data_IF_137480889443
#
_entry.id   IF_137480889443
#
_cell.length_a   1.000
_cell.length_b   1.000
_cell.length_c   1.000
_cell.angle_alpha   90.00
_cell.angle_beta   90.00
_cell.angle_gamma   90.00
#
_symmetry.space_group_name_H-M   'P 1'
#
loop_
_entity.id
_entity.type
_entity.pdbx_description
1 polymer ?
#
# COMPACT_ATOMS: atom_id res chain seq x y z
N UNK A 1 13.19 -21.82 33.16
CA UNK A 1 13.92 -22.85 32.83
C UNK A 1 14.45 -22.31 31.19
N UNK A 2 15.61 -22.85 30.91
CA UNK A 2 16.19 -22.57 29.73
C UNK A 2 16.50 -23.89 29.11
N UNK A 3 16.47 -23.85 27.77
CA UNK A 3 17.06 -25.51 27.18
C UNK A 3 18.07 -24.78 25.56
N UNK A 4 18.78 -24.70 25.75
CA UNK A 4 19.92 -24.34 24.63
C UNK A 4 19.45 -23.05 24.56
N UNK A 5 19.21 -22.53 23.49
CA UNK A 5 19.14 -21.10 23.02
C UNK A 5 17.47 -20.59 23.39
N UNK A 6 16.58 -21.40 23.98
CA UNK A 6 15.25 -21.15 24.17
C UNK A 6 14.88 -21.06 25.34
N UNK A 7 14.23 -19.50 25.72
CA UNK A 7 13.34 -19.26 26.56
C UNK A 7 12.11 -18.87 26.78
N UNK A 8 12.03 -19.48 28.29
CA UNK A 8 10.39 -19.47 28.54
C UNK A 8 9.85 -18.97 29.11
N UNK A 9 9.17 -18.01 29.38
CA UNK A 9 8.65 -16.81 30.30
C UNK A 9 8.14 -17.78 31.49
N UNK A 10 7.21 -18.57 31.61
CA UNK A 10 6.54 -19.49 32.62
C UNK A 10 7.44 -19.77 33.29
N UNK A 11 8.51 -19.96 32.89
CA UNK A 11 10.15 -20.01 33.54
C UNK A 11 10.78 -18.98 34.43
N UNK A 12 10.37 -18.48 33.91
CA UNK A 12 10.67 -16.19 34.62
C UNK A 12 9.59 -16.28 35.61
N UNK A 13 8.16 -16.73 35.71
CA UNK A 13 7.18 -16.49 36.46
C UNK A 13 6.04 -16.06 35.89
N UNK A 14 5.67 -16.19 34.34
CA UNK A 14 5.04 -15.39 33.37
C UNK A 14 3.84 -16.87 34.39
N UNK A 15 2.75 -15.56 33.71
CA UNK A 15 1.59 -16.16 33.97
C UNK A 15 0.44 -16.90 32.73
N UNK A 16 0.29 -18.13 31.98
CA UNK A 16 0.51 -17.99 30.62
C UNK A 16 -1.62 -18.40 30.88
N UNK A 17 -2.17 -17.99 31.72
CA UNK A 17 -3.29 -18.16 31.29
C UNK A 17 -4.00 -16.98 31.69
N UNK A 18 -3.31 -15.32 32.02
CA UNK A 18 -3.82 -14.13 31.32
C UNK A 18 -4.53 -13.64 32.39
N UNK A 19 -4.38 -14.24 33.90
CA UNK A 19 -4.65 -13.45 35.12
C UNK A 19 -4.18 -12.90 35.74
N UNK A 20 -2.85 -13.08 35.67
CA UNK A 20 -1.90 -12.50 35.88
C UNK A 20 -1.00 -11.18 35.15
N UNK A 21 -0.58 -10.04 35.95
CA UNK A 21 0.41 -9.60 34.72
C UNK A 21 2.05 -10.43 34.71
N UNK A 22 2.22 -10.27 33.33
CA UNK A 22 3.36 -11.17 32.80
C UNK A 22 4.70 -10.62 32.64
N UNK A 23 4.46 -9.07 32.67
CA UNK A 23 5.16 -8.33 31.81
C UNK A 23 7.07 -8.17 32.71
N UNK A 24 7.09 -8.28 33.55
CA UNK A 24 8.31 -8.00 34.26
C UNK A 24 9.09 -9.82 34.02
N UNK A 25 7.84 -10.83 34.25
CA UNK A 25 8.79 -11.86 33.60
C UNK A 25 8.98 -12.45 32.40
N UNK A 26 8.23 -11.86 31.44
CA UNK A 26 8.63 -11.92 30.17
C UNK A 26 9.85 -11.05 29.83
N UNK A 27 10.05 -9.67 29.87
CA UNK A 27 10.94 -8.86 30.37
C UNK A 27 12.47 -9.19 30.66
N UNK A 28 12.49 -10.01 31.61
CA UNK A 28 13.26 -10.85 32.25
C UNK A 28 14.24 -11.74 31.63
N UNK A 29 12.94 -13.19 30.74
CA UNK A 29 13.48 -13.62 29.69
C UNK A 29 14.20 -13.31 28.48
N UNK A 30 13.39 -11.79 28.32
CA UNK A 30 14.48 -11.48 27.01
C UNK A 30 15.85 -10.94 27.61
N UNK A 31 15.82 -10.20 28.52
CA UNK A 31 16.95 -9.78 29.01
C UNK A 31 18.39 -10.88 29.36
N UNK A 32 17.25 -12.09 29.33
CA UNK A 32 18.81 -13.17 30.11
C UNK A 32 19.07 -13.84 28.16
N UNK A 33 18.12 -13.74 27.36
CA UNK A 33 18.20 -14.24 26.15
C UNK A 33 19.39 -13.40 25.53
N UNK A 34 19.53 -11.90 25.75
CA UNK A 34 20.28 -10.60 25.49
C UNK A 34 21.68 -10.83 26.08
N UNK A 35 21.90 -11.28 27.30
CA UNK A 35 22.91 -11.68 28.28
C UNK A 35 23.75 -12.57 27.61
N UNK A 36 22.81 -13.57 26.80
CA UNK A 36 23.57 -14.93 26.16
C UNK A 36 25.43 -14.53 26.05
N UNK A 37 26.43 -14.76 26.55
CA UNK A 37 27.72 -14.69 26.02
C UNK A 37 27.96 -16.12 25.03
N UNK A 38 28.14 -16.18 23.91
CA UNK A 38 28.81 -17.30 23.18
C UNK A 38 30.62 -16.93 23.50
N UNK A 39 31.07 -17.71 23.59
CA UNK A 39 32.84 -17.69 23.55
C UNK A 39 33.43 -16.97 23.26
N UNK A 40 33.17 -16.98 22.04
CA UNK A 40 33.52 -15.69 21.22
C UNK A 40 32.58 -14.74 20.88
N UNK A 41 33.13 -13.20 20.43
CA UNK A 41 32.55 -12.30 20.20
C UNK A 41 31.99 -11.96 18.92
N UNK A 42 30.76 -12.51 18.29
CA UNK A 42 30.25 -12.93 17.09
C UNK A 42 28.91 -11.62 17.17
N UNK A 43 28.82 -11.02 16.05
CA UNK A 43 28.77 -9.47 15.64
C UNK A 43 27.68 -10.09 14.34
N UNK A 44 26.46 -9.34 13.80
CA UNK A 44 25.89 -9.46 12.40
C UNK A 44 26.63 -7.93 11.87
N UNK A 45 26.33 -7.30 11.48
CA UNK A 45 26.55 -6.03 11.43
C UNK A 45 27.45 -5.36 12.94
N UNK A 46 28.49 -5.07 12.81
CA UNK A 46 29.09 -4.40 14.26
C UNK A 46 27.92 -2.92 14.49
N UNK A 47 28.20 -2.98 15.84
CA UNK A 47 28.30 -3.51 16.90
C UNK A 47 27.27 -4.20 16.84
N UNK A 48 25.98 -4.66 16.50
CA UNK A 48 25.01 -5.85 16.72
C UNK A 48 25.32 -7.16 17.34
N UNK A 49 25.17 -7.16 18.52
CA UNK A 49 25.52 -8.57 19.19
C UNK A 49 24.70 -9.70 18.38
N UNK A 50 25.42 -11.08 17.79
CA UNK A 50 24.72 -12.10 17.39
C UNK A 50 24.16 -12.88 18.67
N UNK A 51 22.97 -13.10 18.64
CA UNK A 51 22.33 -13.63 19.68
C UNK A 51 22.11 -15.20 19.64
N UNK A 52 22.74 -15.79 18.65
CA UNK A 52 22.84 -17.21 18.07
C UNK A 52 21.53 -17.95 17.82
N UNK A 53 20.39 -17.30 17.48
CA UNK A 53 19.26 -17.84 17.19
C UNK A 53 18.60 -17.69 18.24
N UNK A 54 18.75 -16.99 19.15
CA UNK A 54 17.92 -17.18 20.61
C UNK A 54 16.16 -16.84 20.14
N UNK A 55 15.55 -17.93 20.85
CA UNK A 55 14.03 -17.76 20.98
C UNK A 55 13.44 -17.45 22.33
N UNK A 56 12.67 -16.34 22.37
CA UNK A 56 11.10 -16.27 23.05
C UNK A 56 10.01 -17.17 23.01
N UNK A 57 9.99 -18.12 23.49
CA UNK A 57 8.98 -19.47 23.16
C UNK A 57 7.67 -18.76 24.11
N UNK A 58 6.97 -18.43 23.47
CA UNK A 58 5.45 -17.94 24.63
C UNK A 58 4.90 -19.38 24.56
N UNK A 59 5.05 -20.43 24.21
CA UNK A 59 4.52 -21.99 24.13
C UNK A 59 2.72 -21.96 24.18
N UNK A 60 2.20 -21.18 23.44
CA UNK A 60 0.70 -20.67 23.10
C UNK A 60 -0.02 -20.25 24.01
N UNK A 61 0.94 -19.78 25.52
CA UNK A 61 0.21 -19.27 26.29
C UNK A 61 -0.66 -17.66 25.82
N UNK A 62 -1.54 -17.27 27.18
CA UNK A 62 -1.83 -15.99 26.66
C UNK A 62 -1.91 -15.01 28.03
N UNK A 63 -0.54 -14.52 27.58
CA UNK A 63 -0.29 -13.18 28.82
C UNK A 63 -0.47 -11.67 28.83
N UNK A 64 -1.05 -11.65 30.01
CA UNK A 64 -1.61 -10.21 30.17
C UNK A 64 -0.36 -9.38 30.48
N UNK A 65 -0.24 -7.70 30.56
CA UNK A 65 0.73 -7.07 30.07
C UNK A 65 0.22 -6.05 29.94
N UNK A 66 0.85 -4.95 31.19
CA UNK A 66 0.35 -4.05 31.92
C UNK A 66 1.84 -2.58 31.57
N UNK A 67 2.87 -2.79 30.78
CA UNK A 67 3.53 -2.11 30.46
C UNK A 67 4.18 -3.14 28.75
N UNK A 68 5.08 -2.04 28.34
CA UNK A 68 5.52 -2.75 26.59
C UNK A 68 6.62 -3.64 27.41
N UNK A 69 6.76 -4.71 26.53
CA UNK A 69 8.10 -5.78 26.62
C UNK A 69 9.29 -4.59 25.45
N UNK A 70 10.05 -4.31 25.99
CA UNK A 70 11.07 -3.51 24.94
C UNK A 70 12.22 -4.15 24.80
N UNK A 71 12.92 -4.63 23.86
CA UNK A 71 13.72 -5.34 23.35
C UNK A 71 15.56 -4.58 23.79
N UNK A 72 16.04 -5.10 24.13
CA UNK A 72 17.43 -4.40 24.09
C UNK A 72 17.86 -4.15 23.23
N UNK A 73 18.51 -2.75 22.66
CA UNK A 73 19.53 -2.42 21.76
C UNK A 73 20.55 -3.48 21.69
N UNK A 74 21.45 -2.70 19.81
CA UNK A 74 22.70 -3.49 20.41
C UNK A 74 22.51 -4.95 19.62
N UNK A 75 21.64 -5.35 18.68
CA UNK A 75 21.51 -7.03 19.02
C UNK A 75 20.52 -7.99 18.07
N UNK A 76 20.85 -9.23 17.28
CA UNK A 76 20.23 -9.55 16.39
C UNK A 76 19.92 -11.09 16.75
N UNK A 77 19.48 -11.35 15.33
CA UNK A 77 19.46 -13.28 15.61
C UNK A 77 18.51 -13.36 16.28
N UNK A 78 16.91 -13.09 16.83
CA UNK A 78 16.11 -13.49 17.93
C UNK A 78 15.18 -13.69 17.37
N UNK A 79 13.92 -14.57 17.56
CA UNK A 79 12.67 -14.95 17.19
C UNK A 79 11.79 -14.74 18.78
N UNK A 80 10.55 -14.51 18.86
CA UNK A 80 9.75 -14.33 19.61
C UNK A 80 8.59 -14.99 19.17
N UNK A 81 7.88 -16.31 19.22
CA UNK A 81 7.38 -16.73 18.77
C UNK A 81 5.75 -17.35 19.35
N UNK A 82 4.89 -17.85 19.08
CA UNK A 82 3.82 -18.63 19.93
C UNK A 82 2.78 -18.19 20.78
N UNK A 83 2.09 -17.67 20.81
CA UNK A 83 0.98 -17.11 21.92
C UNK A 83 0.09 -16.31 21.75
N UNK A 84 -0.21 -15.56 23.03
CA UNK A 84 -1.20 -14.16 22.91
C UNK A 84 -0.47 -13.66 23.67
N UNK A 85 0.04 -12.05 23.47
CA UNK A 85 0.26 -10.70 24.54
C UNK A 85 -1.35 -9.70 24.30
N UNK A 86 -1.91 -9.59 25.35
CA UNK A 86 -2.68 -9.20 25.52
C UNK A 86 -2.66 -7.88 26.88
N UNK A 87 -2.89 -6.74 26.31
CA UNK A 87 -2.59 -5.56 27.18
C UNK A 87 -3.77 -5.85 28.23
N UNK A 88 -3.35 -5.33 29.53
CA UNK A 88 -4.11 -5.02 30.92
C UNK A 88 -4.87 -3.36 30.59
N UNK A 89 -6.00 -3.53 31.49
CA UNK A 89 -6.12 -1.87 31.83
C UNK A 89 -5.71 -0.69 32.22
N UNK A 90 -4.04 -1.16 32.65
CA UNK A 90 -3.32 -0.45 33.39
C UNK A 90 -2.13 -0.03 32.22
N UNK A 91 -2.37 -1.02 30.69
CA UNK A 91 -1.54 -0.54 29.69
C UNK A 91 -1.30 0.34 29.18
N UNK A 92 -0.22 1.19 28.83
CA UNK A 92 -0.40 2.34 28.57
C UNK A 92 -0.65 3.08 27.19
N UNK A 93 -1.84 4.38 26.85
CA UNK A 93 -2.59 4.19 25.74
C UNK A 93 -1.81 5.04 24.85
N UNK A 94 -0.44 5.39 24.68
CA UNK A 94 0.60 5.78 23.56
C UNK A 94 1.52 4.72 23.64
N UNK A 95 1.63 3.76 23.67
CA UNK A 95 2.67 2.62 23.77
C UNK A 95 2.28 1.58 23.10
N UNK A 96 2.97 0.86 22.85
CA UNK A 96 2.88 -0.87 21.88
C UNK A 96 3.16 -1.63 22.87
N UNK A 97 2.67 -2.85 22.33
CA UNK A 97 3.11 -4.31 23.34
C UNK A 97 4.60 -4.94 23.39
N UNK A 98 5.22 -4.71 21.71
CA UNK A 98 6.18 -4.98 21.63
C UNK A 98 6.86 -3.83 21.15
N UNK A 99 8.38 -3.55 21.81
CA UNK A 99 8.96 -2.22 21.29
C UNK A 99 10.21 -2.70 20.98
N UNK A 100 11.03 -2.47 19.25
CA UNK A 100 12.00 -2.51 19.32
C UNK A 100 12.80 -0.87 18.82
N UNK A 101 12.85 -0.30 20.21
CA UNK A 101 13.18 1.20 20.56
C UNK A 101 14.15 1.43 21.03
N UNK A 102 15.43 2.00 20.72
CA UNK A 102 16.71 2.45 21.66
C UNK A 102 16.24 3.28 22.14
N UNK A 103 16.69 4.04 23.19
CA UNK A 103 16.68 5.10 23.83
C UNK A 103 17.88 5.85 23.58
N UNK A 104 18.94 5.84 23.03
CA UNK A 104 19.89 6.16 22.58
C UNK A 104 19.48 6.65 21.36
N UNK A 105 19.96 8.25 20.95
CA UNK A 105 19.86 9.06 19.74
C UNK A 105 21.19 8.52 18.67
N UNK A 106 21.17 8.68 17.54
CA UNK A 106 22.58 8.84 16.62
C UNK A 106 22.75 7.61 16.49
N UNK A 107 21.99 6.84 16.09
CA UNK A 107 22.44 5.29 14.75
C UNK A 107 21.46 5.69 14.18
N UNK A 108 21.62 4.72 13.24
CA UNK A 108 21.18 4.68 11.85
C UNK A 108 20.33 3.33 12.58
N UNK A 109 20.88 2.05 13.03
CA UNK A 109 20.37 0.96 13.07
C UNK A 109 20.35 0.32 14.58
N UNK A 110 19.80 -0.32 15.33
CA UNK A 110 19.98 -0.49 16.56
C UNK A 110 19.51 -1.93 16.40
N UNK A 111 18.83 -2.66 15.50
CA UNK A 111 17.95 -4.56 15.42
C UNK A 111 18.50 -4.91 14.66
N UNK A 112 19.18 -6.27 14.45
CA UNK A 112 18.89 -6.92 13.18
C UNK A 112 18.78 -8.11 13.07
N UNK A 113 17.61 -8.37 11.95
CA UNK A 113 17.08 -10.11 11.86
C UNK A 113 16.71 -10.42 13.17
N UNK A 114 15.01 -9.64 13.66
CA UNK A 114 14.25 -9.72 14.57
C UNK A 114 13.27 -10.27 14.32
N UNK A 115 12.62 -11.55 14.45
CA UNK A 115 11.47 -11.83 13.66
C UNK A 115 10.68 -12.61 14.85
N UNK A 116 8.91 -11.92 14.31
CA UNK A 116 7.85 -12.41 15.30
C UNK A 116 6.91 -13.04 14.09
N UNK A 117 6.49 -14.47 15.20
CA UNK A 117 5.68 -15.27 14.60
C UNK A 117 4.98 -15.98 15.29
N UNK A 118 4.02 -16.08 14.99
CA UNK A 118 2.21 -17.24 15.40
C UNK A 118 1.70 -16.45 16.55
N UNK A 119 2.41 -14.82 17.13
CA UNK A 119 1.64 -14.07 17.36
C UNK A 119 0.03 -13.94 17.61
N UNK A 120 -0.97 -13.58 18.51
CA UNK A 120 -1.81 -12.50 18.91
C UNK A 120 -1.32 -11.51 19.64
N UNK A 121 -1.53 -10.54 18.66
CA UNK A 121 -1.07 -9.13 19.78
C UNK A 121 -2.60 -8.66 19.93
N UNK A 122 -3.35 -8.21 21.08
CA UNK A 122 -4.58 -8.12 21.66
C UNK A 122 -4.22 -6.35 22.49
N UNK A 123 -4.15 -5.36 21.64
CA UNK A 123 -4.19 -4.11 21.94
C UNK A 123 -5.16 -3.68 23.05
N UNK A 124 -6.05 -4.57 23.64
CA UNK A 124 -7.16 -4.18 24.54
C UNK A 124 -8.08 -2.65 24.57
N UNK A 125 -8.00 -2.27 23.28
CA UNK A 125 -8.01 -0.79 22.90
C UNK A 125 -7.45 0.35 23.93
N UNK A 126 -5.94 0.24 23.57
CA UNK A 126 -5.02 0.45 24.26
C UNK A 126 -3.71 0.67 23.60
N UNK A 127 -3.10 1.75 22.60
CA UNK A 127 -2.32 1.73 22.57
C UNK A 127 -1.89 1.12 21.23
N UNK A 128 -1.08 0.55 20.69
CA UNK A 128 -0.79 -0.43 19.48
C UNK A 128 -0.39 -1.94 19.56
N UNK A 129 0.33 -2.60 18.37
CA UNK A 129 0.49 -4.03 18.17
C UNK A 129 2.08 -4.33 18.64
N UNK A 130 3.05 -3.63 17.39
CA UNK A 130 4.08 -3.55 17.43
C UNK A 130 4.87 -2.35 17.08
N UNK A 131 6.01 -1.96 17.63
CA UNK A 131 6.72 -0.79 16.70
C UNK A 131 8.21 -1.30 16.34
N UNK A 132 8.41 -0.52 15.50
CA UNK A 132 9.61 -0.72 14.71
C UNK A 132 10.80 0.59 14.72
N UNK A 133 11.66 0.48 15.33
CA UNK A 133 12.41 1.68 14.85
C UNK A 133 13.79 1.15 14.50
N UNK A 134 14.21 2.08 13.72
CA UNK A 134 16.15 2.07 13.41
C UNK A 134 16.12 -0.06 12.85
N UNK A 135 15.79 -0.65 12.66
CA UNK A 135 15.70 -2.16 12.47
C UNK A 135 16.45 -2.77 11.07
N UNK A 136 17.16 -3.58 10.99
CA UNK A 136 16.76 -4.31 9.52
C UNK A 136 16.43 -5.72 9.53
N UNK A 137 16.25 -5.71 8.45
CA UNK A 137 15.82 -7.36 8.50
C UNK A 137 14.73 -8.00 9.29
N UNK A 138 13.73 -6.88 9.60
CA UNK A 138 12.52 -7.86 10.70
C UNK A 138 11.31 -8.38 9.78
N UNK A 139 11.37 -9.34 10.34
CA UNK A 139 10.24 -10.33 10.19
C UNK A 139 9.33 -10.57 10.60
N UNK A 140 8.02 -10.35 10.35
CA UNK A 140 6.39 -10.14 11.30
C UNK A 140 5.49 -11.30 10.43
N UNK A 141 5.32 -12.38 10.77
CA UNK A 141 4.82 -13.35 9.57
C UNK A 141 3.78 -14.24 10.36
N UNK A 142 2.55 -14.54 9.76
CA UNK A 142 1.55 -15.11 10.49
C UNK A 142 1.22 -14.71 11.90
N UNK A 143 0.89 -13.58 12.14
CA UNK A 143 0.65 -12.73 13.36
C UNK A 143 -0.70 -12.17 13.40
N UNK A 144 -1.70 -12.36 14.47
CA UNK A 144 -2.80 -11.04 14.28
C UNK A 144 -2.65 -10.44 15.30
N UNK A 145 -3.76 -8.95 14.72
CA UNK A 145 -3.39 -7.91 15.65
C UNK A 145 -4.96 -7.26 15.72
N UNK A 146 -5.17 -7.06 16.66
CA UNK A 146 -6.67 -6.59 17.20
C UNK A 146 -6.16 -5.60 18.18
N UNK A 147 -7.59 -4.39 18.34
CA UNK A 147 -8.23 -4.03 19.21
C UNK A 147 -6.60 -2.64 19.64
N UNK A 148 -6.11 -2.28 18.70
CA UNK A 148 -5.44 -1.26 18.68
C UNK A 148 -6.04 0.31 18.52
N UNK A 149 -5.52 1.23 19.27
CA UNK A 149 -6.16 2.55 19.28
C UNK A 149 -5.16 3.52 18.56
N UNK A 150 -4.22 2.71 18.02
CA UNK A 150 -2.92 3.73 17.45
C UNK A 150 -2.78 2.96 15.77
N UNK A 151 -1.65 2.23 15.73
CA UNK A 151 -0.94 1.39 14.87
C UNK A 151 -0.95 0.13 15.37
N UNK A 152 -1.47 -0.96 14.70
CA UNK A 152 -1.34 -2.45 14.48
C UNK A 152 0.23 -2.67 14.48
N UNK A 153 0.81 -2.26 13.49
CA UNK A 153 2.35 -2.06 13.33
C UNK A 153 2.83 -0.66 12.84
N UNK A 154 3.90 -0.28 13.34
CA UNK A 154 4.65 1.10 12.90
C UNK A 154 5.95 0.68 13.04
N UNK A 155 6.40 0.85 11.86
CA UNK A 155 7.94 0.78 11.47
C UNK A 155 8.04 2.48 10.88
N UNK A 156 9.61 3.01 11.82
CA UNK A 156 9.90 3.79 11.45
C UNK A 156 11.50 3.98 11.32
N UNK A 157 11.82 4.78 10.12
CA UNK A 157 13.50 4.26 9.72
C UNK A 157 14.03 3.01 9.53
N UNK A 158 15.40 2.68 9.61
CA UNK A 158 16.10 1.23 8.93
C UNK A 158 15.86 0.93 7.81
N UNK A 159 15.70 -0.40 7.24
CA UNK A 159 14.93 -1.21 5.97
C UNK A 159 14.57 -2.88 5.94
N UNK A 160 14.18 -2.95 5.13
CA UNK A 160 14.03 -4.49 5.04
C UNK A 160 12.95 -5.19 5.95
N UNK A 161 11.67 -4.61 6.10
CA UNK A 161 10.93 -5.37 7.47
C UNK A 161 9.99 -5.93 6.24
N UNK A 162 9.46 -7.18 6.81
CA UNK A 162 8.87 -8.15 5.47
C UNK A 162 7.52 -8.31 6.70
N UNK A 163 6.29 -7.66 6.44
CA UNK A 163 5.24 -8.17 6.91
C UNK A 163 4.38 -8.85 6.03
N UNK A 164 4.30 -10.24 6.53
CA UNK A 164 3.47 -11.79 5.56
C UNK A 164 2.78 -12.23 6.68
N UNK A 165 1.60 -12.46 5.44
CA UNK A 165 0.64 -13.56 6.30
C UNK A 165 -0.40 -13.34 7.47
N UNK A 166 -0.14 -11.63 7.87
CA UNK A 166 -1.12 -11.13 8.90
C UNK A 166 -2.16 -10.98 8.45
N UNK A 167 -3.14 -10.90 9.47
CA UNK A 167 -4.46 -10.44 9.79
C UNK A 167 -4.33 -8.85 10.72
N UNK A 168 -5.06 -7.96 10.71
CA UNK A 168 -4.88 -6.60 11.38
C UNK A 168 -6.03 -6.35 11.25
N UNK A 169 -7.02 -5.73 12.28
CA UNK A 169 -7.93 -4.83 12.28
C UNK A 169 -8.05 -3.60 14.02
N UNK A 170 -8.52 -2.83 13.82
CA UNK A 170 -8.92 -1.91 15.11
C UNK A 170 -10.43 -2.86 15.94
N UNK A 171 -10.56 -3.41 14.92
CA UNK A 171 -12.19 -4.23 15.86
C UNK A 171 -12.63 -5.61 14.76
N UNK A 172 -12.74 -6.33 15.85
CA UNK A 172 -12.96 -7.61 15.24
C UNK A 172 -14.43 -8.12 14.49
N UNK A 173 -14.95 -7.55 13.26
CA UNK A 173 -16.11 -7.15 12.45
C UNK A 173 -15.89 -8.02 11.38
N UNK A 174 -16.91 -8.06 10.70
CA UNK A 174 -17.18 -8.64 9.46
C UNK A 174 -17.34 -8.05 8.49
N UNK A 175 -17.65 -6.53 8.63
CA UNK A 175 -18.53 -5.70 8.00
C UNK A 175 -19.86 -4.93 8.34
N UNK A 176 -20.57 -4.11 8.20
CA UNK A 176 -22.07 -3.58 8.42
C UNK A 176 -21.74 -3.46 10.46
N UNK A 177 -20.69 -2.98 11.11
CA UNK A 177 -20.36 -2.95 11.82
C UNK A 177 -21.54 -1.04 12.54
N UNK A 178 -22.28 -0.76 13.48
CA UNK A 178 -23.19 -0.01 13.29
C UNK A 178 -22.17 0.99 14.17
N UNK A 179 -20.86 1.05 14.27
CA UNK A 179 -19.84 2.18 14.73
C UNK A 179 -18.52 1.89 13.59
N UNK A 180 -19.03 1.72 12.52
CA UNK A 180 -17.90 1.90 11.81
C UNK A 180 -17.36 3.15 11.43
N UNK A 181 -18.70 4.30 11.63
CA UNK A 181 -17.99 5.56 11.01
C UNK A 181 -16.89 5.99 12.36
N UNK A 182 -16.58 5.26 13.09
CA UNK A 182 -15.95 5.49 14.59
C UNK A 182 -14.46 5.38 14.64
N UNK A 183 -14.64 4.38 13.74
CA UNK A 183 -13.25 3.74 13.19
C UNK A 183 -11.94 4.69 13.11
N UNK A 184 -10.90 4.95 13.25
CA UNK A 184 -9.41 5.65 13.46
C UNK A 184 -8.62 5.32 13.48
N UNK A 185 -7.63 3.98 14.08
CA UNK A 185 -6.79 3.52 14.09
C UNK A 185 -6.17 2.98 12.54
N UNK A 186 -4.39 2.86 12.64
CA UNK A 186 -3.90 2.88 11.30
C UNK A 186 -3.66 1.20 11.76
N UNK A 187 -3.93 -0.03 10.66
CA UNK A 187 -3.08 -0.98 10.67
C UNK A 187 -2.31 -1.68 10.70
N UNK A 188 -1.24 -1.00 9.51
CA UNK A 188 -0.01 -0.78 8.95
C UNK A 188 0.26 0.64 8.67
N UNK A 189 1.44 1.42 9.32
CA UNK A 189 2.24 2.46 9.15
C UNK A 189 3.75 2.22 8.81
N UNK A 190 4.23 2.74 7.80
CA UNK A 190 5.65 2.01 6.95
C UNK A 190 5.69 3.66 7.15
N UNK A 191 6.60 4.40 7.69
CA UNK A 191 7.49 5.23 7.84
C UNK A 191 9.75 4.68 7.36
N UNK A 192 9.47 4.13 6.53
CA UNK A 192 10.45 3.68 6.67
C UNK A 192 10.80 2.75 4.81
N UNK A 193 12.40 2.34 4.63
CA UNK A 193 12.07 2.23 3.10
C UNK A 193 12.18 0.78 2.61
N UNK A 194 12.54 0.15 1.44
CA UNK A 194 12.68 -1.25 1.09
C UNK A 194 11.99 -2.44 1.65
N UNK A 195 10.53 -2.28 2.74
CA UNK A 195 10.17 -3.17 3.36
C UNK A 195 9.17 -3.58 2.09
N UNK A 196 8.53 -4.93 2.47
CA UNK A 196 7.54 -5.91 2.05
C UNK A 196 6.23 -5.93 2.84
N UNK A 197 5.10 -5.71 2.16
CA UNK A 197 3.49 -6.52 2.63
C UNK A 197 3.45 -7.26 1.92
N UNK A 198 3.10 -8.84 2.23
CA UNK A 198 2.58 -9.18 1.62
C UNK A 198 1.13 -10.78 2.40
N UNK A 199 0.31 -10.98 1.11
CA UNK A 199 -0.26 -11.71 1.54
C UNK A 199 -1.54 -11.60 3.25
N UNK A 200 -1.80 -9.95 3.41
CA UNK A 200 -2.19 -9.91 4.54
C UNK A 200 -3.60 -9.03 4.51
N UNK A 201 -4.45 -9.48 5.67
CA UNK A 201 -5.55 -8.97 5.55
C UNK A 201 -5.80 -7.71 6.54
N UNK A 202 -6.01 -6.44 5.64
CA UNK A 202 -6.45 -5.62 6.91
C UNK A 202 -7.69 -5.12 6.82
N UNK A 203 -8.54 -4.95 7.91
CA UNK A 203 -9.66 -4.89 8.39
C UNK A 203 -9.79 -3.53 9.24
N UNK A 204 -11.41 -3.30 9.58
CA UNK A 204 -12.32 -2.03 10.15
C UNK A 204 -11.16 -1.23 10.92
N UNK A 205 -10.32 -0.67 10.21
CA UNK A 205 -9.56 0.40 10.52
C UNK A 205 -9.59 1.63 10.07
N UNK A 206 -9.44 3.48 10.75
CA UNK A 206 -9.53 4.04 9.75
C UNK A 206 -8.87 3.82 8.37
N UNK A 207 -7.53 3.92 8.60
CA UNK A 207 -6.74 3.41 7.13
C UNK A 207 -6.12 2.15 7.34
N UNK A 208 -6.05 0.96 6.41
CA UNK A 208 -5.39 -0.12 6.29
C UNK A 208 -3.98 0.25 6.54
N UNK A 209 -2.88 0.64 5.13
CA UNK A 209 -1.65 0.49 4.90
C UNK A 209 -1.39 2.31 4.62
N UNK A 210 -0.75 3.12 5.51
CA UNK A 210 -0.29 3.97 5.50
C UNK A 210 1.62 3.78 4.76
N UNK A 211 1.01 4.22 3.29
CA UNK A 211 3.10 4.24 3.28
C UNK A 211 3.76 5.93 3.20
N UNK A 212 4.52 6.10 3.88
CA UNK A 212 5.21 7.17 3.60
C UNK A 212 6.88 7.21 3.48
N UNK A 213 7.56 6.00 3.50
CA UNK A 213 8.69 5.67 2.88
C UNK A 213 8.53 5.05 1.76
N UNK A 214 10.18 5.04 0.82
CA UNK A 214 10.03 4.58 0.00
C UNK A 214 10.91 2.89 -1.03
N UNK A 215 10.48 3.02 -2.14
CA UNK A 215 10.50 1.72 -2.41
C UNK A 215 9.87 0.56 -2.28
N UNK A 216 9.28 0.21 -1.38
CA UNK A 216 8.28 -0.72 -0.70
C UNK A 216 7.40 -1.48 -1.82
N UNK A 217 7.45 -2.79 -1.64
CA UNK A 217 6.58 -3.42 -1.99
C UNK A 217 5.37 -4.11 -1.45
N UNK A 218 4.31 -4.15 -2.30
CA UNK A 218 2.44 -4.23 -1.47
C UNK A 218 2.12 -5.07 -2.54
N UNK A 219 1.66 -6.64 -1.98
CA UNK A 219 1.55 -7.57 -2.53
C UNK A 219 0.44 -8.46 -2.04
N UNK A 220 -0.44 -9.12 -2.65
CA UNK A 220 -2.04 -9.82 -2.42
C UNK A 220 -2.32 -9.60 -1.06
N UNK A 221 -2.88 -7.90 -0.75
CA UNK A 221 -3.88 -7.43 0.51
C UNK A 221 -5.04 -7.53 0.00
N UNK A 222 -5.66 -8.19 1.16
CA UNK A 222 -7.15 -8.12 1.04
C UNK A 222 -7.33 -6.70 2.37
N UNK A 223 -8.33 -5.84 1.99
CA UNK A 223 -8.33 -4.69 2.36
C UNK A 223 -10.19 -4.38 2.62
N UNK A 224 -10.51 -4.74 3.57
CA UNK A 224 -12.07 -4.03 4.33
C UNK A 224 -11.87 -3.26 5.46
N UNK A 225 -11.28 -1.99 5.23
CA UNK A 225 -11.32 -1.06 6.43
C UNK A 225 -12.54 -0.57 6.38
N UNK A 226 -12.45 0.60 7.18
CA UNK A 226 -13.83 1.63 7.03
C UNK A 226 -14.14 1.86 5.38
N UNK A 227 -15.28 1.95 4.62
CA UNK A 227 -15.73 1.96 3.94
C UNK A 227 -15.44 3.12 3.61
N UNK A 228 -15.06 3.51 2.18
CA UNK A 228 -15.47 5.15 1.31
C UNK A 228 -16.44 5.82 1.75
N UNK A 229 -17.68 5.08 1.84
CA UNK A 229 -18.47 5.56 2.80
C UNK A 229 -18.53 6.95 4.32
N UNK A 230 -17.40 6.19 4.83
CA UNK A 230 -17.42 6.38 6.05
C UNK A 230 -16.02 7.51 5.94
N UNK A 231 -15.64 7.71 4.83
CA UNK A 231 -13.90 8.22 4.89
C UNK A 231 -13.05 7.53 5.27
N UNK A 232 -12.99 6.13 4.97
CA UNK A 232 -11.72 5.26 5.49
C UNK A 232 -10.84 5.26 3.94
N UNK A 233 -9.94 4.76 4.45
CA UNK A 233 -8.66 4.45 3.15
C UNK A 233 -8.14 3.11 3.65
N UNK A 234 -8.26 2.22 2.20
CA UNK A 234 -7.34 1.15 2.15
C UNK A 234 -5.91 1.19 2.08
N UNK A 235 -5.40 2.09 1.32
CA UNK A 235 -3.77 1.94 1.03
C UNK A 235 -3.75 3.91 0.70
N UNK A 236 -3.18 4.45 1.80
CA UNK A 236 -2.47 6.30 1.63
C UNK A 236 -1.31 5.84 1.37
N UNK A 237 -0.89 6.89 0.19
CA UNK A 237 0.34 6.93 -0.42
C UNK A 237 0.83 8.08 -0.19
N UNK A 238 1.50 8.39 0.47
CA UNK A 238 2.03 9.73 1.05
C UNK A 238 2.73 10.37 -0.09
N UNK A 239 2.92 11.76 -0.11
CA UNK A 239 3.91 12.79 -1.52
C UNK A 239 5.50 12.23 -1.22
N UNK A 240 5.96 11.99 -0.19
CA UNK A 240 7.40 11.21 0.36
C UNK A 240 7.31 9.54 -0.19
N UNK A 241 6.62 9.15 -0.40
CA UNK A 241 6.89 7.44 -0.63
C UNK A 241 7.05 7.36 -2.42
N UNK A 242 8.16 7.98 -2.92
CA UNK A 242 8.16 7.31 -4.01
C UNK A 242 8.74 5.88 -4.20
N UNK A 243 8.57 5.72 -5.65
CA UNK A 243 9.10 4.07 -6.01
C UNK A 243 8.45 3.03 -5.38
N UNK A 244 7.13 3.09 -4.74
CA UNK A 244 6.50 2.16 -4.41
C UNK A 244 5.73 1.48 -5.27
N UNK A 245 5.67 -0.03 -5.17
CA UNK A 245 4.73 -0.80 -6.09
C UNK A 245 3.64 -2.01 -5.43
N UNK A 246 2.47 -1.85 -6.11
CA UNK A 246 1.28 -2.14 -5.33
C UNK A 246 1.00 -2.90 -6.35
N UNK A 247 0.41 -4.41 -5.94
CA UNK A 247 0.27 -5.02 -6.90
C UNK A 247 -1.07 -6.24 -6.18
N UNK A 248 -1.70 -7.25 -7.16
CA UNK A 248 -2.79 -8.49 -6.89
C UNK A 248 -3.36 -8.21 -5.59
N UNK A 249 -3.86 -6.87 -5.44
CA UNK A 249 -4.40 -6.50 -4.31
C UNK A 249 -5.81 -6.92 -4.51
N UNK A 250 -6.93 -6.55 -3.46
CA UNK A 250 -8.43 -6.52 -3.07
C UNK A 250 -8.81 -6.21 -2.20
N UNK A 251 -9.46 -4.56 -2.89
CA UNK A 251 -9.93 -3.29 -2.25
C UNK A 251 -11.61 -3.39 -2.14
N UNK A 252 -11.95 -3.91 -0.65
CA UNK A 252 -13.24 -4.25 -0.36
C UNK A 252 -13.82 -3.23 -0.12
N UNK A 253 -14.84 -2.30 -0.49
CA UNK A 253 -15.69 -1.04 -0.54
C UNK A 253 -14.71 0.24 0.21
N UNK A 254 -13.19 0.02 -0.20
CA UNK A 254 -12.40 0.99 -0.06
C UNK A 254 -10.90 1.22 -1.40
N UNK A 255 -10.70 3.05 -0.86
CA UNK A 255 -9.91 3.36 -1.55
C UNK A 255 -8.17 3.11 -1.62
N UNK A 256 -7.32 3.52 -2.98
CA UNK A 256 -6.16 3.69 -2.95
C UNK A 256 -6.18 5.02 -3.08
N UNK A 257 -5.66 6.20 -2.02
CA UNK A 257 -5.39 7.57 -2.63
C UNK A 257 -3.78 7.91 -2.44
N UNK A 258 -3.62 8.44 -2.79
CA UNK A 258 -2.13 9.20 -3.75
C UNK A 258 -1.94 10.21 -3.40
N UNK A 259 -1.05 10.96 -2.79
CA UNK A 259 -0.55 12.09 -2.32
C UNK A 259 1.17 12.31 -3.88
N UNK A 260 0.80 13.47 -4.44
CA UNK A 260 1.88 13.86 -6.02
C UNK A 260 2.07 12.87 -6.15
N UNK A 261 2.23 11.89 -6.64
CA UNK A 261 2.58 9.93 -6.95
C UNK A 261 4.26 10.62 -7.68
N UNK A 262 4.70 10.00 -6.72
CA UNK A 262 6.18 9.79 -7.69
C UNK A 262 6.88 8.48 -8.34
N UNK A 263 6.96 8.16 -9.16
CA UNK A 263 7.30 6.33 -9.33
C UNK A 263 6.58 5.65 -8.81
N UNK A 264 5.04 5.69 -8.56
CA UNK A 264 4.20 4.48 -7.82
C UNK A 264 3.39 3.83 -8.87
N UNK A 265 3.34 2.06 -8.91
CA UNK A 265 3.34 1.47 -9.50
C UNK A 265 1.89 0.59 -8.49
N UNK A 266 0.47 0.65 -9.70
CA UNK A 266 -0.53 -0.07 -9.36
C UNK A 266 -0.86 -0.88 -10.09
N UNK A 267 -0.95 -2.52 -9.88
CA UNK A 267 -1.73 -3.25 -10.85
C UNK A 267 -2.36 -4.12 -10.34
N UNK A 268 -2.93 -4.97 -11.34
CA UNK A 268 -3.70 -6.49 -11.14
C UNK A 268 -4.75 -6.46 -9.86
N UNK A 269 -4.85 -5.27 -9.78
CA UNK A 269 -5.78 -4.97 -8.31
C UNK A 269 -7.28 -5.35 -8.31
N UNK A 270 -8.46 -5.81 -7.45
CA UNK A 270 -9.33 -5.95 -7.28
C UNK A 270 -10.09 -4.65 -6.49
N UNK A 271 -11.31 -4.36 -7.28
CA UNK A 271 -12.00 -2.72 -6.36
C UNK A 271 -13.35 -3.36 -6.73
N UNK A 272 -13.98 -3.49 -5.27
CA UNK A 272 -15.61 -3.44 -4.83
C UNK A 272 -15.95 -2.52 -4.12
N UNK A 273 -17.49 -2.61 -4.57
CA UNK A 273 -18.02 -1.62 -3.34
C UNK A 273 -17.87 0.51 -3.73
N UNK A 274 -17.53 0.77 -4.93
CA UNK A 274 -16.82 2.20 -5.13
C UNK A 274 -15.65 2.33 -4.69
N UNK A 275 -14.83 1.27 -4.28
CA UNK A 275 -13.56 1.55 -3.90
C UNK A 275 -13.23 2.32 -5.65
N UNK A 276 -11.62 3.05 -5.72
CA UNK A 276 -11.24 3.40 -6.38
C UNK A 276 -9.85 3.85 -6.40
N UNK A 277 -9.33 4.50 -6.98
CA UNK A 277 -7.87 5.37 -6.96
C UNK A 277 -7.99 6.52 -7.11
N UNK A 278 -7.76 7.89 -5.84
CA UNK A 278 -7.23 9.08 -6.12
C UNK A 278 -6.55 9.89 -6.00
N UNK A 279 -5.81 10.47 -6.92
CA UNK A 279 -4.81 11.10 -7.27
C UNK A 279 -4.90 12.37 -6.62
N UNK A 280 -4.72 12.74 -5.52
CA UNK A 280 -4.49 14.08 -5.00
C UNK A 280 -3.29 14.67 -4.65
N UNK A 281 -4.00 16.06 -5.67
CA UNK A 281 -2.69 17.09 -5.68
C UNK A 281 -2.65 17.32 -4.12
N UNK A 282 -1.19 17.73 -3.94
CA UNK A 282 -0.87 18.64 -2.48
C UNK A 282 0.16 19.62 -3.09
N UNK A 283 1.28 19.55 -3.96
CA UNK A 283 2.21 20.11 -4.48
C UNK A 283 1.98 20.47 -5.75
N UNK A 284 0.78 19.41 -6.49
CA UNK A 284 0.57 19.51 -7.87
C UNK A 284 1.34 19.54 -8.81
N UNK A 285 2.03 18.12 -8.46
CA UNK A 285 3.06 17.35 -9.26
C UNK A 285 3.25 16.00 -9.14
N UNK A 286 3.20 15.69 -10.18
CA UNK A 286 2.81 13.69 -10.39
C UNK A 286 3.71 13.30 -11.78
N UNK A 287 4.35 12.37 -11.40
CA UNK A 287 5.72 11.63 -12.06
C UNK A 287 6.20 10.41 -12.32
N UNK A 288 5.78 9.10 -13.10
CA UNK A 288 6.14 8.18 -13.29
C UNK A 288 5.18 7.18 -12.49
N UNK A 289 4.12 7.82 -12.49
CA UNK A 289 2.44 6.91 -11.89
C UNK A 289 2.12 5.85 -12.88
N UNK A 290 1.93 4.55 -12.43
CA UNK A 290 1.25 3.38 -13.29
C UNK A 290 0.10 2.88 -12.91
N UNK A 291 -0.75 3.14 -13.29
CA UNK A 291 -2.56 2.34 -13.09
C UNK A 291 -2.90 1.52 -14.22
N UNK A 292 -2.21 -0.05 -14.00
CA UNK A 292 -2.66 -0.57 -15.19
C UNK A 292 -3.20 -1.86 -14.54
N UNK A 293 -4.20 -2.03 -15.72
CA UNK A 293 -4.69 -3.74 -15.34
C UNK A 293 -5.50 -4.48 -14.55
N UNK A 294 -6.09 -3.26 -13.74
CA UNK A 294 -7.05 -2.73 -12.40
C UNK A 294 -8.49 -3.20 -12.72
N UNK A 295 -9.65 -4.14 -12.05
CA UNK A 295 -10.98 -4.43 -12.55
C UNK A 295 -11.45 -4.10 -11.18
N UNK A 296 -13.15 -3.01 -11.65
CA UNK A 296 -13.33 -2.08 -10.62
C UNK A 296 -14.85 -3.12 -10.56
N UNK A 297 -15.57 -2.84 -9.75
CA UNK A 297 -17.00 -2.98 -9.46
C UNK A 297 -17.59 -2.02 -8.49
N UNK A 298 -18.70 -1.53 -8.66
CA UNK A 298 -19.31 -0.65 -7.92
C UNK A 298 -20.73 0.27 -8.82
N UNK A 299 -20.63 1.64 -7.98
CA UNK A 299 -22.43 1.89 -8.50
C UNK A 299 -22.69 3.58 -9.24
N UNK A 300 -21.29 4.24 -9.12
CA UNK A 300 -21.35 5.16 -9.82
C UNK A 300 -19.99 5.85 -9.92
N UNK A 301 -18.64 5.71 -8.79
CA UNK A 301 -17.67 6.72 -8.68
C UNK A 301 -16.93 6.13 -9.98
N UNK A 302 -16.14 7.40 -10.83
CA UNK A 302 -14.64 6.69 -11.40
C UNK A 302 -13.71 6.27 -11.07
N UNK A 303 -13.16 5.39 -11.78
CA UNK A 303 -12.31 4.48 -11.25
C UNK A 303 -10.73 5.09 -10.72
N UNK A 304 -10.69 5.82 -11.63
CA UNK A 304 -9.36 7.21 -10.66
C UNK A 304 -10.13 8.30 -10.83
N UNK A 305 -9.95 9.02 -10.00
CA UNK A 305 -10.50 10.66 -9.62
C UNK A 305 -9.28 11.48 -9.21
N UNK A 306 -8.92 12.79 -9.78
CA UNK A 306 -8.30 13.88 -9.63
C UNK A 306 -8.86 14.90 -8.79
N UNK A 307 -8.17 14.71 -7.77
CA UNK A 307 -8.46 15.92 -6.48
C UNK A 307 -7.46 16.98 -6.36
N UNK A 308 -7.96 18.28 -6.93
CA UNK A 308 -7.03 19.25 -6.76
C UNK A 308 -6.51 19.82 -8.15
N UNK A 309 -4.82 20.45 -8.35
CA UNK A 309 -4.91 20.68 -9.64
C UNK A 309 -3.71 20.13 -9.85
N UNK A 310 -3.06 19.31 -10.86
CA UNK A 310 -1.71 19.20 -11.01
C UNK A 310 -1.23 20.08 -12.65
N UNK A 311 0.00 20.55 -11.85
CA UNK A 311 0.65 21.54 -12.71
C UNK A 311 1.38 20.73 -13.81
N UNK A 312 2.42 20.09 -13.00
CA UNK A 312 3.54 18.94 -13.53
C UNK A 312 2.44 17.59 -13.55
N UNK A 313 2.34 16.42 -14.71
CA UNK A 313 1.88 15.26 -15.41
C UNK A 313 3.28 15.57 -16.02
N UNK A 314 3.84 14.20 -15.64
CA UNK A 314 4.91 13.69 -16.58
C UNK A 314 4.78 12.27 -16.53
N UNK A 315 5.14 11.54 -17.78
CA UNK A 315 5.14 9.98 -17.51
C UNK A 315 4.19 8.98 -17.04
N UNK A 316 2.72 9.62 -17.16
CA UNK A 316 1.80 9.30 -15.88
C UNK A 316 0.66 7.94 -16.65
N UNK A 317 0.86 7.04 -16.70
CA UNK A 317 0.13 6.49 -16.81
C UNK A 317 -0.92 5.82 -16.89
N UNK A 318 -2.18 5.81 -17.04
CA UNK A 318 -3.56 4.90 -16.28
C UNK A 318 -4.03 4.40 -18.02
N UNK A 319 -4.49 2.76 -17.71
CA UNK A 319 -4.54 2.43 -19.28
C UNK A 319 -4.77 0.90 -18.63
N UNK A 320 -5.49 -0.06 -19.82
CA UNK A 320 -5.82 -1.17 -19.69
C UNK A 320 -6.93 -1.88 -18.27
N UNK A 321 -7.34 -0.65 -17.64
CA UNK A 321 -8.29 -0.85 -16.53
C UNK A 321 -9.88 -1.26 -16.88
N UNK A 322 -10.43 -2.25 -15.93
CA UNK A 322 -12.21 -2.59 -16.66
C UNK A 322 -12.85 -2.54 -15.59
N UNK A 323 -13.91 -1.75 -16.06
CA UNK A 323 -15.00 -1.59 -14.66
C UNK A 323 -16.20 -1.83 -15.21
N UNK A 324 -17.18 -2.74 -14.41
CA UNK A 324 -18.77 -2.92 -14.48
C UNK A 324 -19.10 -1.47 -15.17
N UNK A 325 -20.62 -1.27 -16.19
CA UNK A 325 -21.10 -0.25 -16.70
C UNK A 325 -21.61 0.96 -16.18
N UNK A 326 -21.51 0.40 -14.24
CA UNK A 326 -21.98 1.72 -13.39
C UNK A 326 -20.51 2.89 -13.46
N UNK A 327 -19.54 2.55 -13.63
CA UNK A 327 -18.04 3.14 -12.97
C UNK A 327 -17.13 3.78 -14.29
N UNK A 328 -17.37 4.73 -14.81
CA UNK A 328 -16.48 5.83 -15.48
C UNK A 328 -15.22 5.14 -15.77
N UNK A 329 -14.81 5.28 -16.87
CA UNK A 329 -13.03 4.65 -16.56
C UNK A 329 -12.66 5.75 -17.48
N UNK A 330 -11.52 6.73 -16.85
CA UNK A 330 -10.92 7.13 -17.14
C UNK A 330 -9.79 6.63 -17.02
N UNK A 331 -9.11 6.98 -18.54
CA UNK A 331 -8.05 7.03 -18.99
C UNK A 331 -6.90 7.96 -19.44
N UNK A 332 -4.93 7.91 -19.50
CA UNK A 332 -4.33 8.77 -20.28
C UNK A 332 -4.65 8.19 -21.84
N UNK A 333 -4.83 7.13 -21.76
CA UNK A 333 -4.93 6.25 -23.37
C UNK A 333 -6.43 6.47 -24.21
N UNK A 334 -6.83 7.42 -24.95
CA UNK A 334 -7.88 7.31 -25.38
C UNK A 334 -8.26 6.43 -26.97
N UNK A 335 -9.28 5.68 -26.81
CA UNK A 335 -9.24 5.13 -28.41
C UNK A 335 -10.66 5.60 -28.65
N UNK A 336 -11.00 5.96 -29.78
CA UNK A 336 -12.66 6.09 -30.61
C UNK A 336 -12.50 5.64 -31.71
N UNK A 337 -13.14 5.52 -32.78
CA UNK A 337 -13.88 5.02 -33.92
C UNK A 337 -14.71 5.63 -34.68
N UNK A 338 -14.75 7.16 -35.41
CA UNK A 338 -15.90 7.35 -36.11
C UNK A 338 -16.25 7.20 -37.76
N UNK A 339 -17.54 6.81 -37.80
CA UNK A 339 -17.62 6.30 -39.10
C UNK A 339 -18.54 7.40 -39.60
N UNK A 340 -18.56 7.96 -40.72
CA UNK A 340 -19.80 8.32 -41.31
C UNK A 340 -19.49 9.04 -42.71
N UNK A 341 -20.09 9.43 -43.70
CA UNK A 341 -20.17 9.66 -44.97
C UNK A 341 -20.06 11.31 -44.63
N UNK A 342 -19.05 11.84 -45.23
CA UNK A 342 -18.69 13.77 -45.47
C UNK A 342 -17.15 13.97 -45.55
N UNK A 343 -16.96 14.80 -45.11
CA UNK A 343 -15.74 15.60 -45.44
C UNK A 343 -15.09 15.82 -43.86
N UNK A 344 -15.32 15.08 -42.89
CA UNK A 344 -14.96 15.94 -41.52
C UNK A 344 -15.53 14.63 -40.48
N UNK A 345 -14.86 14.18 -39.92
CA UNK A 345 -14.57 13.18 -38.63
C UNK A 345 -14.27 13.47 -36.96
N UNK A 346 -15.22 13.34 -36.24
CA UNK A 346 -15.30 14.50 -34.97
C UNK A 346 -14.70 13.06 -33.90
N UNK A 347 -13.52 12.81 -33.41
CA UNK A 347 -13.58 12.05 -32.44
C UNK A 347 -13.07 12.85 -30.94
N UNK A 348 -14.42 12.93 -30.16
CA UNK A 348 -13.99 13.28 -28.69
C UNK A 348 -13.77 12.17 -27.83
N UNK A 349 -12.73 12.98 -27.10
CA UNK A 349 -12.25 11.93 -26.16
C UNK A 349 -12.46 12.72 -24.62
N UNK A 350 -13.38 13.50 -24.40
CA UNK A 350 -13.61 13.99 -23.23
C UNK A 350 -14.31 13.37 -21.85
N UNK A 351 -15.07 12.59 -22.32
CA UNK A 351 -15.25 11.26 -20.96
C UNK A 351 -14.07 10.14 -20.87
N UNK A 352 -13.10 10.01 -22.13
CA UNK A 352 -12.26 9.38 -21.56
C UNK A 352 -11.02 9.45 -21.32
N UNK A 353 -10.56 10.76 -21.48
CA UNK A 353 -9.55 11.36 -20.62
C UNK A 353 -8.93 11.69 -19.33
N UNK A 354 -8.31 11.76 -18.87
CA UNK A 354 -8.08 12.25 -17.58
C UNK A 354 -7.90 13.54 -17.18
N UNK A 355 -6.99 13.95 -17.88
CA UNK A 355 -6.45 15.88 -17.88
C UNK A 355 -7.58 16.49 -19.13
N UNK A 356 -7.86 17.20 -18.93
CA UNK A 356 -8.42 18.58 -19.70
C UNK A 356 -7.36 18.62 -20.69
N UNK A 357 -7.50 19.19 -21.79
CA UNK A 357 -6.48 19.56 -23.44
C UNK A 357 -5.05 18.92 -22.76
N UNK A 358 -5.12 18.03 -22.88
CA UNK A 358 -3.70 17.27 -22.95
C UNK A 358 -3.15 15.84 -23.38
N UNK A 359 -3.75 16.28 -25.02
CA UNK A 359 -3.31 15.12 -26.04
C UNK A 359 -1.84 15.74 -26.41
N UNK A 360 -0.83 14.36 -25.83
CA UNK A 360 0.74 14.71 -25.80
C UNK A 360 1.33 13.79 -27.13
N UNK A 361 0.60 13.44 -27.73
CA UNK A 361 0.94 12.22 -28.83
C UNK A 361 -0.77 11.74 -29.59
N UNK A 362 -1.01 11.65 -30.80
CA UNK A 362 -2.24 11.20 -31.41
C UNK A 362 -1.48 10.28 -32.85
N UNK A 363 -2.18 8.89 -32.82
CA UNK A 363 -2.42 8.00 -34.30
C UNK A 363 -3.69 8.41 -34.62
N UNK A 364 -3.77 8.05 -35.89
CA UNK A 364 -5.47 7.57 -37.00
C UNK A 364 -4.94 6.73 -37.99
N UNK A 365 -6.08 5.96 -38.44
CA UNK A 365 -6.20 5.22 -39.35
C UNK A 365 -7.42 5.63 -40.06
N UNK A 366 -7.12 6.07 -41.68
CA UNK A 366 -8.11 6.74 -42.32
C UNK A 366 -8.32 5.41 -43.46
N UNK A 367 -9.58 4.79 -43.26
CA UNK A 367 -10.38 3.61 -44.10
C UNK A 367 -11.64 3.95 -44.91
N UNK A 368 -11.03 4.03 -46.17
CA UNK A 368 -12.71 4.11 -47.12
C UNK A 368 -13.15 2.83 -47.99
N UNK A 369 -14.63 3.43 -47.31
CA UNK A 369 -15.70 2.29 -47.27
C UNK A 369 -16.06 2.32 -49.45
N UNK A 370 -15.34 1.73 -49.92
CA UNK A 370 -15.74 1.67 -51.33
C UNK A 370 -14.17 2.31 -52.18
N UNK A 371 -14.45 2.66 -53.54
CA UNK A 371 -13.67 3.43 -54.05
C UNK A 371 -14.18 5.05 -53.86
N UNK A 372 -12.79 5.61 -53.69
CA UNK A 372 -13.52 7.28 -53.75
C UNK A 372 -13.76 7.75 -55.05
N UNK A 373 -14.16 9.08 -55.59
CA UNK A 373 -14.57 9.65 -56.74
C UNK A 373 -13.69 9.60 -57.79
N UNK A 374 -14.24 8.84 -59.02
CA UNK A 374 -13.19 8.65 -59.98
C UNK A 374 -11.93 7.67 -59.62
N UNK A 375 -11.91 6.40 -58.58
CA UNK A 375 -10.89 5.84 -58.11
C UNK A 375 -9.60 6.28 -57.45
N UNK A 376 -9.97 7.84 -57.13
CA UNK A 376 -8.81 8.11 -56.63
C UNK A 376 -8.98 8.32 -54.99
N UNK A 377 -7.92 8.35 -54.17
CA UNK A 377 -7.64 8.04 -52.81
C UNK A 377 -8.06 9.68 -52.24
N UNK A 378 -8.78 9.77 -51.62
CA UNK A 378 -8.61 11.69 -50.86
C UNK A 378 -7.75 12.02 -49.54
N UNK A 379 -7.05 13.33 -50.43
CA UNK A 379 -6.28 13.67 -49.06
C UNK A 379 -6.92 13.95 -47.89
N UNK A 380 -6.44 13.51 -46.51
CA UNK A 380 -6.95 13.69 -45.67
C UNK A 380 -5.79 13.98 -44.58
N UNK A 381 -6.44 14.81 -43.55
CA UNK A 381 -5.76 15.31 -42.24
C UNK A 381 -6.25 15.80 -41.51
N UNK A 382 -5.47 15.39 -39.97
CA UNK A 382 -5.80 16.09 -38.64
C UNK A 382 -5.70 17.17 -38.84
N UNK A 383 -6.73 18.67 -38.71
CA UNK A 383 -6.48 19.58 -38.30
C UNK A 383 -6.96 20.20 -36.67
N UNK A 384 -7.26 19.44 -36.12
CA UNK A 384 -7.22 19.99 -34.50
C UNK A 384 -7.18 18.85 -33.65
N UNK A 385 -6.29 18.84 -32.77
CA UNK A 385 -5.99 18.12 -31.64
C UNK A 385 -6.12 18.82 -30.48
N UNK A 386 -7.04 19.57 -29.95
CA UNK A 386 -7.14 20.64 -28.74
C UNK A 386 -8.62 20.33 -28.29
N UNK A 387 -8.51 20.73 -27.31
CA UNK A 387 -9.95 20.70 -26.03
C UNK A 387 -10.49 18.55 -25.83
N UNK A 388 -8.84 18.16 -26.14
CA UNK A 388 -9.44 16.45 -25.89
C UNK A 388 -10.48 16.17 -27.57
N UNK A 389 -10.24 16.71 -28.26
CA UNK A 389 -11.11 16.15 -29.43
C UNK A 389 -10.27 16.33 -30.70
N UNK A 390 -9.96 15.28 -31.67
CA UNK A 390 -8.93 14.77 -32.46
C UNK A 390 -10.15 15.01 -33.74
N UNK A 391 -9.91 16.27 -34.71
CA UNK A 391 -10.19 15.95 -35.71
C UNK A 391 -9.84 15.72 -37.09
N UNK A 392 -10.51 14.73 -38.14
CA UNK A 392 -9.89 14.77 -39.29
C UNK A 392 -10.71 14.84 -40.33
N UNK A 393 -9.96 15.54 -41.39
CA UNK A 393 -11.15 16.09 -42.49
C UNK A 393 -9.75 15.38 -43.94
N UNK A 394 -10.82 15.99 -44.84
CA UNK A 394 -10.72 15.19 -46.03
C UNK A 394 -10.99 16.51 -47.43
N UNK A 395 -10.26 16.05 -48.39
CA UNK A 395 -10.67 17.49 -49.45
C UNK A 395 -11.78 16.87 -50.56
N UNK A 396 -12.58 15.73 -50.28
CA UNK A 396 -13.78 15.43 -50.82
C UNK A 396 -14.76 14.18 -49.62
N UNK A 397 -15.94 14.25 -50.15
CA UNK A 397 -16.82 13.72 -49.48
C UNK A 397 -16.78 12.25 -49.24
N UNK A 398 -16.31 11.50 -48.79
CA UNK A 398 -15.92 10.09 -49.01
C UNK A 398 -16.95 9.37 -47.40
N UNK A 399 -17.26 8.13 -47.96
CA UNK A 399 -18.32 7.11 -46.76
C UNK A 399 -16.49 6.38 -46.03
N UNK A 400 -16.13 6.71 -44.99
CA UNK A 400 -15.14 6.47 -44.13
C UNK A 400 -14.91 6.24 -42.45
N UNK A 401 -14.04 5.43 -42.10
CA UNK A 401 -13.90 4.75 -40.90
C UNK A 401 -12.57 5.66 -40.54
N UNK A 402 -12.80 6.48 -39.35
CA UNK A 402 -11.74 6.99 -38.86
C UNK A 402 -11.48 6.34 -37.23
N UNK A 403 -10.50 5.75 -37.11
CA UNK A 403 -10.09 5.40 -35.84
C UNK A 403 -9.04 5.87 -35.29
N UNK A 404 -8.91 6.28 -34.51
CA UNK A 404 -8.18 7.58 -33.51
C UNK A 404 -7.41 6.47 -31.84
N UNK A 405 -6.57 6.68 -32.09
CA UNK A 405 -5.85 6.64 -30.19
C UNK A 405 -5.05 7.50 -29.63
N UNK A 406 -5.35 7.84 -29.06
CA UNK A 406 -4.14 9.42 -28.22
C UNK A 406 -3.97 8.60 -26.88
N UNK A 407 -2.97 9.57 -26.26
CA UNK A 407 -2.32 9.45 -25.20
C UNK A 407 -2.02 10.97 -24.24
N UNK A 408 -1.82 11.08 -23.33
CA UNK A 408 -1.36 11.93 -22.25
C UNK A 408 -0.12 12.09 -21.53
N UNK A 409 1.04 11.25 -22.13
CA UNK A 409 1.91 11.03 -21.58
C UNK A 409 3.16 11.22 -22.73
N UNK A 410 4.33 11.90 -22.75
CA UNK A 410 5.14 12.12 -23.45
C UNK A 410 6.37 11.14 -23.62
N UNK A 411 5.83 10.15 -24.99
CA UNK A 411 6.23 8.56 -24.84
C UNK A 411 7.33 8.66 -25.83
N UNK A 412 7.63 9.74 -27.16
CA UNK A 412 8.20 9.92 -28.48
C UNK A 412 9.81 10.97 -27.98
N UNK A 413 10.64 10.75 -28.40
CA UNK A 413 12.15 11.61 -28.56
C UNK A 413 11.82 11.87 -30.59
N UNK A 414 11.56 13.25 -30.72
CA UNK A 414 11.67 14.04 -31.62
C UNK A 414 13.22 13.59 -32.54
N UNK A 415 13.35 13.02 -33.15
CA UNK A 415 14.42 13.12 -34.33
C UNK A 415 14.22 14.16 -35.07
N UNK A 416 15.32 15.02 -34.97
CA UNK A 416 15.57 16.33 -36.00
C UNK A 416 16.53 16.00 -36.79
N UNK A 417 15.73 15.59 -38.21
CA UNK A 417 16.73 15.62 -39.19
C UNK A 417 17.51 16.97 -40.06
#
# INVERSE_FOLDING_TARGET
>A
MQVGGVYYPIGYGADPTGHNDSSDAIQKALNDAFSQRGEEKRYLMRPMKDLGGAVIDLQGGSYLISKPITFPPTAGNIMMKEGSLRASQDFPPNRYLVELMSPESGRWIYYEDVTFRDILFDSARRGGGLLIVNSLRTRIINSYFLNFTTQGILVQGGHETYIASCFLGQKSTVGDDEHEADFFGTAIDLASNDNSVTDTVLFSSQTGLLLRGQANMVSGLHVYNKGVKYRGTGIYVKESAAFNRIDNSYMDYTSIVMEDPYFVHLTNSMFLGDGNVVLKSVYGRMAGLTVRDNFFHGFKREIVEVEGEFKVVDQVVVDGNQANKAMPVRSTVGRVTVAGNGTKWVADFNDQLLFPDKIDHFQYSFYVKGRGRGGRLPVHAATNVSGNVVVVESDEAVDAVVSVVVDQFKKVREATY
#
